data_IF_471277344153
#
_entry.id   IF_471277344153
#
_cell.length_a   1.000
_cell.length_b   1.000
_cell.length_c   1.000
_cell.angle_alpha   90.00
_cell.angle_beta   90.00
_cell.angle_gamma   90.00
#
_symmetry.space_group_name_H-M   'P 1'
#
loop_
_entity.id
_entity.type
_entity.pdbx_description
1 polymer ?
#
# COMPACT_ATOMS: atom_id res chain seq x y z
N UNK A 1 9.53 14.65 2.92
CA UNK A 1 8.86 13.67 2.80
C UNK A 1 7.30 14.34 3.53
N UNK A 2 5.63 13.72 3.18
CA UNK A 2 4.75 14.22 3.09
C UNK A 2 4.20 13.01 4.23
N UNK A 3 3.71 13.79 5.38
CA UNK A 3 3.08 12.94 6.28
C UNK A 3 1.70 12.65 6.17
N UNK A 4 1.14 11.14 6.22
CA UNK A 4 -0.25 10.61 5.87
C UNK A 4 -0.78 10.36 6.93
N UNK A 5 -2.33 10.61 7.46
CA UNK A 5 -2.74 10.10 8.10
C UNK A 5 -4.03 9.81 7.82
N UNK A 6 -4.57 8.39 7.68
CA UNK A 6 -5.68 8.02 7.53
C UNK A 6 -6.03 6.11 7.91
N UNK A 7 -7.21 5.84 8.16
CA UNK A 7 -7.88 4.44 8.94
C UNK A 7 -6.69 4.18 10.11
N UNK A 8 -6.54 5.10 10.78
CA UNK A 8 -5.71 5.20 12.12
C UNK A 8 -4.37 4.59 11.99
N UNK A 9 -3.64 4.85 10.95
CA UNK A 9 -2.29 4.42 10.19
C UNK A 9 -2.03 5.90 10.18
N UNK A 10 -0.46 6.29 10.81
CA UNK A 10 0.24 6.92 9.80
C UNK A 10 1.81 6.79 9.52
N UNK A 11 1.95 7.50 8.46
CA UNK A 11 2.48 6.75 7.30
C UNK A 11 3.29 8.09 6.81
N UNK A 12 4.77 7.96 6.02
CA UNK A 12 5.22 9.41 5.24
C UNK A 12 5.22 8.84 3.53
N UNK A 13 4.98 9.87 2.70
CA UNK A 13 5.47 9.69 0.83
C UNK A 13 6.73 10.06 1.19
N UNK A 14 7.17 10.13 -0.08
CA UNK A 14 7.74 10.99 -0.81
C UNK A 14 7.78 12.02 -0.71
N UNK A 15 8.96 13.02 -0.91
CA UNK A 15 8.75 14.24 -1.33
C UNK A 15 7.66 14.63 -2.78
N UNK A 16 6.94 15.66 -3.17
CA UNK A 16 6.00 15.54 -3.73
C UNK A 16 5.04 14.80 -4.44
N UNK A 17 4.90 13.83 -3.79
CA UNK A 17 3.79 13.21 -3.97
C UNK A 17 2.72 13.73 -3.62
N UNK A 18 1.50 13.36 -3.78
CA UNK A 18 0.14 14.10 -3.59
C UNK A 18 -0.99 13.27 -3.20
N UNK A 19 -1.85 13.93 -2.26
CA UNK A 19 -2.95 12.89 -1.14
C UNK A 19 -4.41 13.72 -2.14
N UNK A 20 -5.10 13.01 -2.43
CA UNK A 20 -6.53 13.45 -2.69
C UNK A 20 -7.31 12.48 -2.50
N UNK A 21 -8.64 12.94 -1.67
CA UNK A 21 -9.84 12.24 -1.09
C UNK A 21 -10.50 11.61 -2.39
N UNK A 22 -10.61 10.32 -2.66
CA UNK A 22 -10.97 9.69 -3.87
C UNK A 22 -12.67 8.77 -3.71
N UNK A 23 -13.30 9.05 -2.80
CA UNK A 23 -14.15 8.69 -2.19
C UNK A 23 -14.47 8.05 -0.67
N UNK A 24 -15.74 8.12 -0.30
CA UNK A 24 -15.76 7.45 1.14
C UNK A 24 -14.49 6.74 1.70
N UNK A 25 -13.58 7.06 2.77
CA UNK A 25 -13.06 6.01 3.17
C UNK A 25 -11.70 5.92 2.40
N UNK A 26 -11.67 6.42 1.16
CA UNK A 26 -10.91 6.14 0.54
C UNK A 26 -9.85 7.29 -0.12
N UNK A 27 -8.30 7.80 -0.53
CA UNK A 27 -7.72 8.20 -0.73
C UNK A 27 -6.87 7.66 -1.87
N UNK A 28 -6.40 8.41 -3.12
CA UNK A 28 -5.64 8.41 -3.89
C UNK A 28 -4.26 9.13 -2.99
N UNK A 29 -2.92 8.37 -3.56
CA UNK A 29 -1.67 8.90 -3.45
C UNK A 29 -1.11 8.70 -4.32
N UNK A 30 -0.74 10.00 -5.06
CA UNK A 30 -0.10 10.00 -6.64
C UNK A 30 1.06 10.39 -6.42
N UNK A 31 1.90 9.58 -7.28
CA UNK A 31 3.54 10.01 -7.48
C UNK A 31 3.36 11.17 -8.53
N UNK A 32 4.82 11.46 -8.51
CA UNK A 32 5.44 12.22 -9.94
C UNK A 32 5.52 12.42 -11.07
N UNK A 33 5.80 13.45 -11.82
CA UNK A 33 6.74 12.79 -13.52
C UNK A 33 5.05 13.01 -14.34
N UNK A 34 5.86 12.93 -15.61
CA UNK A 34 4.62 12.54 -16.42
C UNK A 34 3.83 11.55 -16.07
N UNK A 35 3.80 10.22 -16.02
CA UNK A 35 3.67 9.07 -15.52
C UNK A 35 3.27 8.60 -14.49
N UNK A 36 2.21 9.39 -13.58
CA UNK A 36 2.89 9.27 -11.96
C UNK A 36 1.99 8.04 -11.38
N UNK A 37 2.83 7.19 -10.42
CA UNK A 37 2.09 6.00 -10.12
C UNK A 37 0.99 6.59 -9.22
N UNK A 38 0.15 5.59 -9.37
CA UNK A 38 -1.09 5.78 -8.39
C UNK A 38 -1.46 4.76 -7.44
N UNK A 39 -1.69 5.35 -6.18
CA UNK A 39 -1.26 4.03 -5.24
C UNK A 39 -2.75 4.76 -4.52
N UNK A 40 -4.14 4.00 -4.44
CA UNK A 40 -5.55 3.66 -3.92
C UNK A 40 -5.23 3.01 -2.22
N UNK A 41 -5.40 3.89 -0.87
CA UNK A 41 -5.38 3.46 0.27
C UNK A 41 -6.94 3.27 0.48
N UNK A 42 -7.69 2.46 0.54
CA UNK A 42 -8.85 2.39 1.30
C UNK A 42 -8.68 1.66 2.60
N UNK A 43 -9.96 2.19 3.27
CA UNK A 43 -10.02 1.57 4.87
C UNK A 43 -10.78 0.37 4.59
N UNK A 44 -10.21 -0.51 5.57
CA UNK A 44 -11.07 -1.91 5.89
C UNK A 44 -11.19 -2.11 7.06
N UNK A 45 -12.44 -2.94 7.41
CA UNK A 45 -12.23 -3.77 8.53
C UNK A 45 -12.15 -5.24 8.98
N UNK A 46 -12.12 -5.76 7.58
CA UNK A 46 -12.11 -7.11 7.63
C UNK A 46 -10.66 -7.16 6.71
N UNK A 47 -10.32 -8.43 7.09
CA UNK A 47 -8.87 -8.87 6.18
C UNK A 47 -9.95 -9.42 4.62
N UNK A 48 -8.15 -9.19 3.94
CA UNK A 48 -8.67 -9.68 2.29
C UNK A 48 -8.22 -11.21 2.30
N UNK A 49 -9.43 -11.55 1.67
CA UNK A 49 -9.50 -13.09 1.87
C UNK A 49 -8.77 -13.65 0.69
N UNK A 50 -7.84 -13.00 -0.02
CA UNK A 50 -7.31 -12.97 -1.33
C UNK A 50 -7.33 -12.57 -2.62
N UNK A 51 -6.67 -12.61 -3.77
CA UNK A 51 -6.48 -12.14 -4.81
C UNK A 51 -7.85 -11.71 -5.42
N UNK A 52 -8.57 -12.57 -5.39
CA UNK A 52 -9.82 -12.16 -6.28
C UNK A 52 -10.82 -11.73 -5.46
N UNK A 53 -10.53 -11.16 -3.83
CA UNK A 53 -11.98 -10.33 -3.18
C UNK A 53 -12.16 -9.62 -3.62
N UNK A 54 -13.44 -9.37 -3.90
CA UNK A 54 -14.30 -8.25 -4.46
C UNK A 54 -14.32 -6.66 -4.30
N UNK A 55 -13.25 -6.45 -3.06
CA UNK A 55 -13.19 -5.37 -2.93
C UNK A 55 -11.70 -5.09 -3.21
N UNK A 56 -11.01 -5.29 -4.40
CA UNK A 56 -10.38 -5.27 -5.07
C UNK A 56 -11.02 -4.93 -6.25
N UNK A 57 -11.70 -5.12 -6.86
CA UNK A 57 -12.73 -4.73 -8.00
C UNK A 57 -12.34 -3.75 -8.51
N UNK A 58 -13.20 -2.89 -7.42
CA UNK A 58 -13.22 -1.22 -8.19
C UNK A 58 -12.04 -0.25 -8.22
N UNK A 59 -10.83 -0.79 -8.05
CA UNK A 59 -9.37 -0.45 -8.46
C UNK A 59 -9.04 -1.06 -9.29
N UNK A 60 -8.74 -2.21 -9.12
CA UNK A 60 -7.60 -3.23 -9.38
C UNK A 60 -8.69 -4.27 -10.98
N UNK A 61 -9.66 -3.96 -10.56
CA UNK A 61 -10.53 -4.79 -12.30
C UNK A 61 -10.93 -6.38 -11.27
N UNK A 62 -11.84 -6.92 -12.21
CA UNK A 62 -11.83 -8.31 -12.05
C UNK A 62 -10.90 -9.24 -12.68
N UNK A 63 -10.43 -10.43 -12.36
CA UNK A 63 -9.92 -11.16 -12.80
C UNK A 63 -10.23 -12.40 -12.99
N UNK A 64 -9.92 -12.88 -14.68
CA UNK A 64 -9.86 -14.13 -14.92
C UNK A 64 -8.92 -15.31 -13.97
N UNK A 65 -9.29 -16.01 -13.78
CA UNK A 65 -8.61 -17.21 -12.35
C UNK A 65 -7.64 -18.09 -13.45
N UNK A 66 -7.96 -18.05 -15.06
CA UNK A 66 -7.19 -19.08 -15.63
C UNK A 66 -6.04 -18.00 -16.50
N UNK A 67 -6.22 -16.74 -16.35
CA UNK A 67 -5.37 -15.94 -16.80
C UNK A 67 -4.47 -15.14 -15.81
N UNK A 68 -4.25 -15.38 -14.18
CA UNK A 68 -3.49 -14.36 -13.31
C UNK A 68 -2.76 -15.78 -12.92
N UNK A 69 -1.30 -14.87 -12.60
CA UNK A 69 -0.60 -15.36 -11.74
C UNK A 69 -0.26 -14.42 -10.43
N UNK A 70 -0.25 -15.53 -8.99
CA UNK A 70 -0.18 -14.64 -8.17
C UNK A 70 1.03 -14.74 -7.40
N UNK A 71 2.00 -14.31 -6.47
CA UNK A 71 2.93 -14.74 -5.63
C UNK A 71 2.54 -13.52 -4.56
N UNK A 72 3.68 -13.70 -3.62
CA UNK A 72 3.43 -13.26 -2.56
C UNK A 72 5.20 -12.26 -2.62
N UNK A 73 4.91 -10.81 -2.52
CA UNK A 73 6.20 -10.10 -2.05
C UNK A 73 6.41 -9.31 -0.78
N UNK A 74 7.48 -8.92 -0.77
CA UNK A 74 7.75 -8.39 0.61
C UNK A 74 7.96 -6.76 0.56
N UNK A 75 7.75 -6.02 1.19
CA UNK A 75 7.74 -4.52 1.00
C UNK A 75 8.70 -4.38 2.20
N UNK A 76 9.61 -3.59 2.03
CA UNK A 76 10.53 -3.43 3.29
C UNK A 76 12.02 -4.03 3.01
N UNK A 77 12.96 -3.35 2.78
CA UNK A 77 13.97 -3.21 3.72
C UNK A 77 14.26 -3.87 4.59
N UNK A 78 15.52 -5.09 5.15
CA UNK A 78 16.27 -5.32 6.26
C UNK A 78 16.04 -4.48 7.22
N UNK A 79 16.76 -3.72 7.09
CA UNK A 79 16.94 -2.11 7.60
C UNK A 79 15.85 -1.17 8.05
N UNK A 80 14.54 -1.58 7.12
CA UNK A 80 13.56 -0.24 7.29
C UNK A 80 12.51 -0.61 8.44
N UNK A 81 12.76 -1.58 9.92
CA UNK A 81 12.14 -1.75 11.02
C UNK A 81 11.06 -2.53 10.82
N UNK A 82 10.55 -2.44 9.17
CA UNK A 82 8.51 -2.71 9.53
C UNK A 82 8.98 -3.52 7.95
N UNK A 83 8.45 -4.67 7.76
CA UNK A 83 8.22 -5.90 6.47
C UNK A 83 6.99 -5.93 6.29
N UNK A 84 6.31 -5.88 5.11
CA UNK A 84 5.24 -6.32 4.71
C UNK A 84 4.96 -7.13 3.64
N UNK A 85 3.73 -7.80 3.95
CA UNK A 85 3.68 -9.02 2.80
C UNK A 85 2.96 -7.81 1.56
N UNK A 86 3.37 -8.52 0.51
CA UNK A 86 2.31 -7.55 -0.30
C UNK A 86 1.82 -9.29 -1.41
N UNK A 87 0.78 -8.49 -1.93
CA UNK A 87 0.13 -9.92 -2.91
C UNK A 87 0.27 -9.47 -3.96
N UNK A 88 1.05 -10.12 -5.05
CA UNK A 88 1.05 -9.44 -6.38
C UNK A 88 0.54 -10.89 -7.74
N UNK A 89 -0.49 -9.92 -8.39
CA UNK A 89 -1.28 -10.47 -9.08
C UNK A 89 -0.73 -9.53 -10.51
N UNK A 90 -0.81 -10.43 -11.94
CA UNK A 90 -0.39 -10.16 -12.99
C UNK A 90 -1.26 -11.14 -13.80
N UNK A 91 -2.19 -10.68 -15.13
CA UNK A 91 -2.90 -11.33 -15.90
C UNK A 91 -1.86 -11.41 -17.30
N UNK A 92 -1.32 -12.57 -17.75
CA UNK A 92 -0.31 -12.91 -18.41
C UNK A 92 -1.09 -13.13 -19.42
N UNK A 93 -0.87 -12.92 -21.22
CA UNK A 93 1.11 -12.85 -21.05
C UNK A 93 0.41 -10.81 -21.00
N UNK A 94 0.72 -10.06 -19.58
CA UNK A 94 1.28 -8.87 -19.81
C UNK A 94 2.25 -8.41 -19.44
N UNK A 95 2.97 -6.86 -19.08
CA UNK A 95 3.73 -6.39 -17.86
C UNK A 95 2.70 -6.07 -17.04
N UNK A 96 1.54 -5.64 -17.09
CA UNK A 96 1.18 -5.08 -15.50
C UNK A 96 1.03 -5.87 -14.49
N UNK A 97 1.83 -5.27 -13.28
CA UNK A 97 1.75 -5.72 -11.92
C UNK A 97 0.67 -5.32 -10.94
N UNK A 98 -0.28 -6.01 -10.66
CA UNK A 98 -1.09 -5.20 -9.27
C UNK A 98 -0.57 -5.89 -8.10
N UNK A 99 -0.74 -4.85 -6.85
CA UNK A 99 0.10 -5.20 -5.71
C UNK A 99 -0.84 -4.62 -4.50
N UNK A 100 -1.27 -5.64 -3.37
CA UNK A 100 -2.11 -5.64 -2.74
C UNK A 100 -1.22 -5.72 -1.57
N UNK A 101 -1.02 -4.46 -0.56
CA UNK A 101 -0.98 -4.44 0.92
C UNK A 101 -2.00 -3.97 1.99
N UNK A 102 -1.50 -4.35 2.74
CA UNK A 102 -2.53 -4.64 4.49
C UNK A 102 -1.67 -3.56 5.20
N UNK A 103 -2.44 -2.42 5.68
CA UNK A 103 -1.38 -1.57 6.36
C UNK A 103 -1.81 -2.77 8.28
N UNK A 104 -0.77 -2.18 8.97
CA UNK A 104 -0.93 -3.01 10.39
C UNK A 104 -1.93 -2.56 10.63
N UNK A 105 -3.10 -2.75 11.67
CA UNK A 105 -4.11 -2.44 12.14
C UNK A 105 -3.69 -2.02 14.06
N UNK A 106 -4.32 -0.73 13.67
CA UNK A 106 -3.70 0.02 14.87
C UNK A 106 -3.94 -0.56 16.48
N UNK A 107 -5.15 -1.51 16.55
CA UNK A 107 -5.31 -2.57 17.67
C UNK A 107 -5.08 -3.75 17.34
N UNK A 108 -4.13 -4.34 17.26
CA UNK A 108 -3.91 -5.86 16.81
C UNK A 108 -4.90 -6.81 17.71
N UNK A 109 -5.32 -6.31 18.66
CA UNK A 109 -6.21 -7.34 19.44
C UNK A 109 -7.87 -7.15 19.46
N UNK A 110 -8.19 -6.27 18.19
CA UNK A 110 -9.31 -5.95 17.84
C UNK A 110 -9.44 -6.88 16.05
N UNK A 111 -9.64 -8.22 15.52
CA UNK A 111 -9.66 -8.34 14.47
C UNK A 111 -10.60 -7.91 13.27
N UNK A 112 -11.62 -6.98 13.99
CA UNK A 112 -12.38 -5.66 13.35
C UNK A 112 -12.11 -4.23 13.40
N UNK A 113 -11.00 -3.95 13.80
CA UNK A 113 -9.80 -2.38 13.83
C UNK A 113 -10.22 -1.76 12.40
N UNK A 114 -10.01 -0.90 12.40
CA UNK A 114 -10.14 -0.37 10.65
C UNK A 114 -8.58 -0.37 10.61
N UNK A 115 -8.18 -0.82 9.11
CA UNK A 115 -6.74 -0.71 9.22
C UNK A 115 -7.29 -0.25 7.42
N UNK A 116 -5.57 0.40 6.91
CA UNK A 116 -5.54 0.65 5.78
C UNK A 116 -5.18 -0.58 4.48
N UNK A 117 -5.95 -0.49 3.32
CA UNK A 117 -5.51 -1.55 2.08
C UNK A 117 -5.24 -0.44 0.86
N UNK A 118 -3.53 -1.10 0.74
CA UNK A 118 -3.37 -0.45 -0.50
C UNK A 118 -3.30 -1.19 -1.20
N UNK A 119 -3.34 -0.61 -2.60
CA UNK A 119 -3.86 -0.96 -3.53
C UNK A 119 -3.03 -0.09 -4.70
N UNK A 120 -2.30 -0.96 -6.11
CA UNK A 120 -1.38 -0.28 -6.96
C UNK A 120 -0.75 -1.04 -7.84
N UNK A 121 -0.72 -0.08 -9.02
CA UNK A 121 -0.37 -1.07 -10.22
C UNK A 121 0.55 -0.22 -11.24
N UNK A 122 1.30 -1.45 -11.82
CA UNK A 122 2.86 -1.04 -12.14
C UNK A 122 2.78 -1.58 -13.25
N UNK A 123 3.71 -1.08 -14.21
CA UNK A 123 4.26 -1.56 -15.71
C UNK A 123 5.69 -1.90 -14.99
N UNK A 124 5.83 -3.44 -15.17
CA UNK A 124 7.45 -4.18 -14.93
C UNK A 124 8.19 -3.30 -15.83
N UNK A 125 7.81 -3.21 -16.75
CA UNK A 125 8.75 -2.57 -18.38
C UNK A 125 8.75 -1.15 -17.94
N UNK A 126 8.24 -0.53 -17.18
CA UNK A 126 8.51 1.29 -16.92
C UNK A 126 9.08 1.77 -16.01
N UNK A 127 10.19 2.07 -16.26
CA UNK A 127 11.24 2.25 -15.46
C UNK A 127 10.82 3.29 -14.36
N UNK A 128 10.41 4.70 -14.83
CA UNK A 128 9.51 5.50 -14.09
C UNK A 128 9.01 5.32 -12.58
N UNK A 129 7.80 3.96 -13.12
CA UNK A 129 6.92 2.79 -12.16
C UNK A 129 7.57 2.50 -11.20
N UNK A 130 8.29 1.71 -11.61
CA UNK A 130 9.65 1.00 -10.82
C UNK A 130 10.46 2.09 -9.61
N UNK A 131 11.00 2.76 -9.88
CA UNK A 131 11.20 4.06 -9.10
C UNK A 131 10.73 4.44 -8.36
N UNK A 132 9.07 4.96 -8.41
CA UNK A 132 8.40 5.67 -8.23
C UNK A 132 7.65 4.79 -6.56
N UNK A 133 7.41 3.21 -7.40
CA UNK A 133 7.41 1.67 -6.25
C UNK A 133 8.07 1.90 -5.53
N UNK A 134 9.79 1.82 -5.30
CA UNK A 134 10.66 1.73 -4.41
C UNK A 134 10.43 2.69 -3.66
N UNK A 135 10.21 4.32 -4.17
CA UNK A 135 10.87 5.15 -3.30
C UNK A 135 9.25 4.89 -2.01
N UNK A 136 8.14 4.73 -2.62
CA UNK A 136 7.07 4.52 -2.26
C UNK A 136 7.14 3.54 -0.76
N UNK A 137 7.18 2.29 -1.33
CA UNK A 137 7.63 1.30 -0.32
C UNK A 137 8.50 1.42 0.71
N UNK A 138 9.80 1.82 0.24
CA UNK A 138 11.02 2.52 0.99
C UNK A 138 10.54 3.64 2.54
N UNK A 139 10.04 4.58 1.70
CA UNK A 139 9.90 5.90 2.72
C UNK A 139 8.38 5.18 3.78
N UNK A 140 7.23 4.33 3.11
CA UNK A 140 5.87 3.69 3.78
C UNK A 140 6.95 3.15 4.75
N UNK A 141 7.65 2.24 4.42
CA UNK A 141 8.00 1.38 6.17
C UNK A 141 8.74 1.38 6.52
N UNK A 142 9.84 2.97 6.23
CA UNK A 142 10.81 3.67 7.43
C UNK A 142 9.86 4.13 8.16
N UNK A 143 8.71 4.82 7.52
CA UNK A 143 8.07 5.63 8.66
C UNK A 143 6.80 4.67 9.17
N UNK A 144 6.73 3.59 8.98
CA UNK A 144 5.72 3.06 9.69
C UNK A 144 6.26 2.61 11.21
N UNK A 145 7.74 2.50 10.92
CA UNK A 145 8.30 1.79 12.23
C UNK A 145 8.01 0.33 12.83
N UNK A 146 8.74 0.06 14.00
CA UNK A 146 8.15 -0.88 15.03
C UNK A 146 7.63 -0.10 15.74
N UNK A 147 5.74 -0.44 16.21
CA UNK A 147 5.17 -0.26 16.95
C UNK A 147 5.53 0.72 18.31
N UNK A 148 6.64 -0.29 18.80
CA UNK A 148 7.17 0.21 20.34
C UNK A 148 7.96 2.01 20.00
N UNK A 149 8.94 1.85 19.02
CA UNK A 149 9.55 2.72 18.53
C UNK A 149 8.38 3.87 18.51
N UNK A 150 8.18 3.82 17.37
CA UNK A 150 6.56 5.07 17.74
C UNK A 150 6.22 5.35 18.56
N UNK A 151 5.36 4.82 19.56
CA UNK A 151 5.04 4.87 20.86
C UNK A 151 5.81 5.74 21.25
N UNK A 152 7.78 5.48 21.79
CA UNK A 152 8.44 6.26 22.05
C UNK A 152 8.82 7.56 21.70
N UNK A 153 8.67 7.68 20.74
CA UNK A 153 8.87 9.08 20.07
C UNK A 153 7.95 10.14 20.09
N UNK A 154 6.82 9.73 20.50
CA UNK A 154 5.62 10.43 20.64
C UNK A 154 5.47 11.17 22.61
N UNK A 155 5.92 10.35 21.18
CA UNK A 155 5.64 11.20 22.14
C UNK A 155 5.30 11.25 22.56
N UNK A 156 5.10 10.67 22.18
CA UNK A 156 5.34 11.56 22.93
C UNK A 156 4.85 11.38 23.20
N UNK A 157 5.24 11.43 22.96
CA UNK A 157 5.19 12.06 23.39
C UNK A 157 4.73 12.27 23.54
N UNK A 158 5.12 12.39 23.62
CA UNK A 158 4.38 12.70 23.58
C UNK A 158 4.48 13.45 23.64
#
# INVERSE_FOLDING_TARGET
MQDVQACQNAFSLPKGWQVQAAGEQRWLLKGTGERPLQVTLQCITELLHGPDDPVLTPVLGALEPARMSVRWASWGAADSGVSMAALQRRIVPGTEVQEIAELPRADRSNPNAPHGLLMLRWDEEDRSHIQQREAFIATLTQSLEAPGAAKNTTGTAP
#
